data_IF_303705281759
#
_entry.id   IF_303705281759
#
_cell.length_a   1.000
_cell.length_b   1.000
_cell.length_c   1.000
_cell.angle_alpha   90.00
_cell.angle_beta   90.00
_cell.angle_gamma   90.00
#
_symmetry.space_group_name_H-M   'P 1'
#
loop_
_entity.id
_entity.type
_entity.pdbx_description
1 polymer ?
#
# COMPACT_ATOMS: atom_id res chain seq x y z
N UNK A 1 6.68 -19.63 -59.34
CA UNK A 1 7.25 -19.12 -58.10
C UNK A 1 6.20 -17.86 -57.69
N UNK A 2 5.02 -18.02 -56.78
CA UNK A 2 4.21 -16.84 -56.62
C UNK A 2 4.42 -16.03 -55.48
N UNK A 3 5.37 -14.89 -56.49
CA UNK A 3 5.77 -13.62 -55.64
C UNK A 3 4.23 -12.92 -54.98
N UNK A 4 3.10 -13.50 -55.24
CA UNK A 4 1.82 -12.91 -54.39
C UNK A 4 1.97 -13.58 -53.19
N UNK A 5 2.17 -14.47 -52.84
CA UNK A 5 2.60 -15.52 -51.29
C UNK A 5 3.38 -15.03 -50.88
N UNK A 6 4.57 -14.44 -51.07
CA UNK A 6 5.65 -13.98 -50.64
C UNK A 6 4.85 -12.07 -49.95
N UNK A 7 4.60 -11.71 -50.86
CA UNK A 7 4.08 -9.80 -50.63
C UNK A 7 2.75 -10.75 -49.28
N UNK A 8 2.33 -11.43 -49.75
CA UNK A 8 0.75 -11.88 -48.41
C UNK A 8 1.51 -11.81 -46.87
N UNK A 9 2.75 -12.79 -47.18
CA UNK A 9 3.02 -13.05 -46.16
C UNK A 9 3.69 -11.96 -45.23
N UNK A 10 4.20 -11.00 -46.32
CA UNK A 10 4.84 -9.86 -45.78
C UNK A 10 3.81 -8.54 -45.01
N UNK A 11 2.83 -8.64 -46.00
CA UNK A 11 1.92 -7.82 -45.53
C UNK A 11 1.24 -8.11 -44.19
N UNK A 12 1.10 -9.96 -43.88
CA UNK A 12 0.22 -10.26 -42.55
C UNK A 12 1.83 -10.20 -41.84
N UNK A 13 2.77 -10.21 -42.08
CA UNK A 13 3.93 -10.06 -40.94
C UNK A 13 4.06 -8.58 -40.18
N UNK A 14 3.65 -7.76 -41.58
CA UNK A 14 3.61 -6.11 -41.16
C UNK A 14 2.66 -5.55 -39.96
N UNK A 15 1.27 -6.45 -40.70
CA UNK A 15 -0.20 -6.13 -39.84
C UNK A 15 0.13 -6.75 -38.11
N UNK A 16 0.89 -8.11 -37.95
CA UNK A 16 0.70 -8.69 -37.22
C UNK A 16 1.81 -7.93 -36.14
N UNK A 17 2.66 -6.91 -36.42
CA UNK A 17 3.68 -6.95 -35.84
C UNK A 17 3.04 -4.95 -34.94
N UNK A 18 2.45 -4.61 -36.05
CA UNK A 18 1.41 -3.33 -35.85
C UNK A 18 0.35 -3.36 -34.75
N UNK A 19 -0.08 -4.37 -35.04
CA UNK A 19 -1.10 -5.03 -34.18
C UNK A 19 -0.56 -5.09 -32.86
N UNK A 20 0.73 -5.86 -32.81
CA UNK A 20 1.37 -5.91 -31.45
C UNK A 20 1.92 -5.18 -31.04
N UNK A 21 2.06 -4.12 -31.89
CA UNK A 21 2.94 -2.86 -31.29
C UNK A 21 2.12 -1.68 -30.28
N UNK A 22 0.78 -1.69 -31.35
CA UNK A 22 -1.10 -0.92 -30.65
C UNK A 22 -0.87 -1.61 -29.36
N UNK A 23 -1.21 -3.03 -29.33
CA UNK A 23 -1.47 -3.49 -28.20
C UNK A 23 -0.83 -3.04 -26.70
N UNK A 24 0.82 -3.64 -27.15
CA UNK A 24 1.49 -2.78 -26.08
C UNK A 24 1.84 -1.29 -25.29
N UNK A 25 1.49 -0.46 -26.44
CA UNK A 25 1.07 1.15 -25.86
C UNK A 25 -0.30 1.21 -25.64
N UNK A 26 -1.38 0.11 -25.50
CA UNK A 26 -2.48 0.33 -25.09
C UNK A 26 -2.19 -0.24 -23.41
N UNK A 27 -1.79 -1.28 -23.44
CA UNK A 27 -1.75 -1.98 -22.29
C UNK A 27 -0.53 -1.14 -21.50
N UNK A 28 0.71 -0.45 -21.69
CA UNK A 28 1.16 0.20 -21.26
C UNK A 28 0.43 1.73 -20.85
N UNK A 29 -0.38 2.12 -21.60
CA UNK A 29 -1.12 3.21 -20.85
C UNK A 29 -2.02 2.71 -19.89
N UNK A 30 -3.02 2.00 -20.23
CA UNK A 30 -3.93 1.36 -19.45
C UNK A 30 -3.33 1.32 -18.11
N UNK A 31 -2.00 0.56 -17.68
CA UNK A 31 -1.10 0.25 -16.15
C UNK A 31 -1.44 1.75 -16.23
N UNK A 32 -0.49 2.58 -16.77
CA UNK A 32 -0.25 3.82 -16.32
C UNK A 32 -1.13 4.76 -15.46
N UNK A 33 -2.49 4.89 -16.51
CA UNK A 33 -3.72 5.40 -15.30
C UNK A 33 -4.03 4.30 -14.68
N UNK A 34 -4.19 3.33 -14.69
CA UNK A 34 -4.70 2.36 -13.40
C UNK A 34 -3.95 3.10 -12.02
N UNK A 35 -2.54 2.82 -12.20
CA UNK A 35 -1.18 3.34 -11.11
C UNK A 35 -1.53 4.83 -10.88
N UNK A 36 -2.01 5.34 -11.71
CA UNK A 36 -1.94 7.03 -11.23
C UNK A 36 -3.44 7.25 -10.94
N UNK A 37 -4.31 6.41 -10.76
CA UNK A 37 -5.33 6.31 -9.50
C UNK A 37 -5.41 5.45 -8.18
N UNK A 38 -4.09 4.89 -7.89
CA UNK A 38 -3.95 3.83 -7.08
C UNK A 38 -3.33 4.73 -5.53
N UNK A 39 -4.11 4.69 -4.83
CA UNK A 39 -3.30 5.16 -3.18
C UNK A 39 -2.17 4.97 -2.73
N UNK A 40 -1.13 5.49 -2.43
CA UNK A 40 -0.23 4.77 -1.40
C UNK A 40 0.26 5.06 -0.61
N UNK A 41 -0.54 4.84 0.82
CA UNK A 41 -0.27 5.10 2.14
C UNK A 41 1.32 4.66 2.34
N UNK A 42 1.72 5.54 3.78
CA UNK A 42 2.77 5.09 3.96
C UNK A 42 2.90 5.54 5.78
N UNK A 43 3.40 5.10 6.94
CA UNK A 43 3.68 5.96 7.67
C UNK A 43 5.09 6.54 7.64
N UNK A 44 4.86 7.83 7.92
CA UNK A 44 5.77 8.55 7.85
C UNK A 44 6.78 8.67 9.05
N UNK A 45 5.88 9.14 10.32
CA UNK A 45 7.17 9.28 11.25
C UNK A 45 5.80 8.33 12.00
N UNK A 46 6.84 8.14 13.62
CA UNK A 46 6.39 7.23 14.71
C UNK A 46 6.87 8.02 16.05
N UNK A 47 6.47 8.91 16.94
CA UNK A 47 6.45 9.07 18.06
C UNK A 47 5.91 8.10 19.10
N UNK A 48 6.95 7.41 20.59
CA UNK A 48 6.57 7.16 21.12
C UNK A 48 6.36 7.70 22.82
N UNK A 49 5.62 7.34 23.13
CA UNK A 49 5.06 8.05 24.34
C UNK A 49 4.91 7.48 25.55
N UNK A 50 6.13 7.68 26.77
CA UNK A 50 5.87 6.30 28.15
C UNK A 50 4.97 7.36 28.96
N UNK A 51 3.98 6.62 29.14
CA UNK A 51 2.92 7.11 30.61
C UNK A 51 2.89 6.59 31.48
N UNK A 52 3.97 6.08 32.48
CA UNK A 52 3.29 4.98 33.44
C UNK A 52 4.02 3.86 33.32
N UNK A 53 2.90 2.92 33.28
CA UNK A 53 3.29 1.35 32.92
C UNK A 53 2.56 1.34 31.37
N UNK A 54 2.57 2.28 30.72
CA UNK A 54 1.76 2.48 29.18
C UNK A 54 2.88 2.78 28.30
N UNK A 55 2.88 2.59 26.89
CA UNK A 55 3.24 2.57 26.37
C UNK A 55 2.60 3.11 25.14
N UNK A 56 2.68 4.24 24.77
CA UNK A 56 1.65 4.75 23.40
C UNK A 56 2.76 5.49 21.83
N UNK A 57 2.15 4.50 21.23
CA UNK A 57 2.70 4.75 20.08
C UNK A 57 1.67 5.84 18.68
N UNK A 58 2.58 6.51 18.13
CA UNK A 58 1.45 7.54 17.70
C UNK A 58 2.31 7.70 15.98
N UNK A 59 1.53 6.35 15.25
CA UNK A 59 2.15 6.52 13.82
C UNK A 59 1.35 8.09 12.84
N UNK A 60 2.00 8.31 12.34
CA UNK A 60 1.84 9.41 11.52
C UNK A 60 1.74 8.69 9.98
N UNK A 61 -0.01 8.77 9.38
CA UNK A 61 -0.08 8.38 8.31
C UNK A 61 -0.38 9.30 7.30
N UNK A 62 0.28 9.11 6.06
CA UNK A 62 0.55 10.00 4.98
C UNK A 62 0.37 9.38 3.35
N UNK A 63 -0.83 9.95 2.51
CA UNK A 63 -1.11 9.43 1.44
C UNK A 63 -0.62 9.90 -0.11
N UNK A 64 0.66 9.45 -0.12
CA UNK A 64 1.37 9.86 -1.29
C UNK A 64 1.33 9.34 -2.54
N UNK A 65 0.56 8.45 -2.63
CA UNK A 65 -0.41 8.23 -3.99
C UNK A 65 -1.10 9.38 -4.42
N UNK A 66 -2.09 8.94 -5.66
CA UNK A 66 -2.99 10.26 -6.17
C UNK A 66 -4.38 9.35 -5.78
N UNK A 67 -4.16 8.62 -5.89
CA UNK A 67 -5.84 7.82 -5.26
C UNK A 67 -6.47 8.21 -4.02
N UNK A 68 -7.76 7.65 -3.59
CA UNK A 68 -7.78 8.17 -1.96
C UNK A 68 -7.82 6.59 -1.25
N UNK A 69 -7.35 5.89 -0.43
CA UNK A 69 -7.45 5.32 0.50
C UNK A 69 -8.67 5.12 1.17
N UNK A 70 -9.65 4.34 1.25
CA UNK A 70 -10.44 3.66 1.84
C UNK A 70 -10.22 2.76 3.13
N UNK A 71 -11.00 2.67 4.39
CA UNK A 71 -10.80 1.41 5.64
C UNK A 71 -9.35 1.04 6.01
N UNK A 72 -9.17 2.02 6.07
CA UNK A 72 -7.25 2.16 6.58
C UNK A 72 -7.47 1.35 7.51
N UNK A 73 -6.82 0.09 7.86
CA UNK A 73 -6.64 -0.16 9.47
C UNK A 73 -4.89 -0.15 9.71
N UNK A 74 -4.81 0.18 10.86
CA UNK A 74 -2.92 -0.36 11.37
C UNK A 74 -2.57 -1.49 12.22
N UNK A 75 -2.10 -2.28 12.29
CA UNK A 75 -2.15 -2.80 13.73
C UNK A 75 -0.99 -3.24 13.54
N UNK A 76 -0.58 -3.81 15.29
CA UNK A 76 0.97 -4.22 15.24
C UNK A 76 0.76 -5.66 15.91
N UNK A 77 1.67 -6.42 15.09
CA UNK A 77 1.64 -7.58 15.25
C UNK A 77 2.08 -8.08 16.68
N UNK A 78 1.61 -8.98 17.48
CA UNK A 78 1.29 -9.44 18.86
C UNK A 78 0.70 -8.43 19.73
N UNK A 79 -0.15 -7.55 19.80
CA UNK A 79 -0.45 -6.59 20.19
C UNK A 79 -1.84 -6.42 19.93
N UNK A 80 -2.66 -6.36 20.61
CA UNK A 80 -4.14 -6.18 20.44
C UNK A 80 -4.81 -4.69 20.57
N UNK A 81 -4.27 -3.89 19.32
CA UNK A 81 -4.15 -2.49 18.72
C UNK A 81 -4.41 -2.23 17.24
N UNK A 82 -6.05 -1.90 17.23
CA UNK A 82 -6.32 -1.78 15.59
C UNK A 82 -6.57 -0.40 15.74
N UNK A 83 -6.32 0.43 14.85
CA UNK A 83 -6.57 1.82 14.47
C UNK A 83 -7.05 2.06 12.82
N UNK A 84 -8.27 2.58 13.01
CA UNK A 84 -9.49 2.45 11.45
C UNK A 84 -9.56 3.90 11.36
N UNK A 85 -8.98 4.50 9.86
CA UNK A 85 -9.76 5.52 9.34
C UNK A 85 -10.13 5.21 8.15
N UNK A 86 -11.49 5.56 8.13
CA UNK A 86 -12.29 5.25 7.15
C UNK A 86 -11.75 5.88 5.56
N UNK A 87 -11.23 7.31 5.52
CA UNK A 87 -11.13 7.89 4.00
C UNK A 87 -9.57 8.43 4.75
N UNK A 88 -8.38 8.13 4.09
CA UNK A 88 -7.22 8.88 3.62
C UNK A 88 -6.90 9.12 2.38
N UNK A 89 -6.82 10.76 2.26
CA UNK A 89 -7.04 11.13 0.85
C UNK A 89 -6.05 11.74 0.74
N UNK A 90 -5.53 11.79 -0.82
CA UNK A 90 -3.98 12.18 -1.14
C UNK A 90 -3.65 13.58 -1.50
N UNK A 91 -2.14 13.95 -1.28
CA UNK A 91 -2.16 15.31 -0.91
C UNK A 91 -2.80 15.98 -1.87
N UNK A 92 -3.41 17.45 -1.54
CA UNK A 92 -3.84 18.24 -1.90
C UNK A 92 -4.76 18.71 -1.43
N UNK A 93 -5.25 19.65 -1.72
CA UNK A 93 -6.53 20.71 -0.33
C UNK A 93 -7.28 20.35 0.43
N UNK A 94 -7.64 19.11 0.18
CA UNK A 94 -8.16 17.71 1.33
C UNK A 94 -7.28 16.95 2.27
N UNK A 95 -5.69 17.20 1.79
CA UNK A 95 -4.71 16.73 2.51
C UNK A 95 -4.97 16.74 4.05
N UNK A 96 -4.97 15.74 4.71
CA UNK A 96 -4.99 16.07 6.26
C UNK A 96 -4.15 14.45 6.70
N UNK A 97 -3.14 14.88 7.10
CA UNK A 97 -2.18 14.25 8.37
C UNK A 97 -2.88 13.28 9.17
N UNK A 98 -2.83 11.98 9.13
CA UNK A 98 -3.72 11.26 10.52
C UNK A 98 -2.48 10.69 11.09
N UNK A 99 -3.20 10.82 12.27
CA UNK A 99 -2.55 10.17 13.53
C UNK A 99 -3.21 9.26 13.99
N UNK A 100 -2.81 8.04 14.39
CA UNK A 100 -2.76 7.50 15.45
C UNK A 100 -2.41 7.06 16.38
N UNK A 101 -3.44 6.38 17.39
CA UNK A 101 -2.87 6.72 18.99
C UNK A 101 -2.88 5.01 19.24
N UNK A 102 -2.13 4.63 19.39
CA UNK A 102 -1.73 2.82 19.63
C UNK A 102 -1.54 2.80 20.82
N UNK A 103 -2.12 2.80 22.12
CA UNK A 103 -2.24 2.25 23.32
C UNK A 103 -1.91 1.20 23.97
N UNK A 104 -0.58 0.50 24.65
CA UNK A 104 -0.03 -0.33 24.80
C UNK A 104 -0.09 -0.29 26.37
N UNK A 105 -0.58 -1.26 26.87
CA UNK A 105 -1.43 -1.29 28.55
C UNK A 105 -0.20 -2.48 28.89
N UNK A 106 0.34 -2.46 30.47
CA UNK A 106 0.92 -2.89 31.03
C UNK A 106 0.38 -5.30 30.96
N UNK A 107 -0.73 -5.05 30.85
CA UNK A 107 -1.57 -6.53 30.78
C UNK A 107 -1.50 -6.55 29.40
N UNK A 108 -1.24 -5.94 28.05
CA UNK A 108 -1.11 -6.37 27.19
C UNK A 108 0.08 -6.70 26.91
N UNK A 109 0.39 -8.36 27.13
CA UNK A 109 1.61 -8.94 26.87
C UNK A 109 2.15 -8.99 25.85
N UNK A 110 2.98 -8.01 26.19
CA UNK A 110 4.38 -8.13 25.16
C UNK A 110 5.02 -9.26 25.21
N UNK A 111 4.35 -10.46 24.70
CA UNK A 111 4.75 -11.90 24.56
C UNK A 111 5.95 -12.17 23.33
N UNK A 112 5.93 -10.74 22.71
CA UNK A 112 7.17 -10.94 21.85
C UNK A 112 8.39 -11.19 22.72
N UNK A 113 9.15 -12.03 22.81
CA UNK A 113 10.47 -12.76 23.38
C UNK A 113 11.49 -11.60 23.15
N UNK A 114 12.05 -11.31 24.11
CA UNK A 114 13.34 -10.02 23.64
C UNK A 114 14.01 -10.50 22.32
N UNK A 115 14.12 -10.02 21.54
CA UNK A 115 14.64 -10.27 20.47
C UNK A 115 13.99 -11.00 19.20
N UNK A 116 12.36 -10.96 19.28
CA UNK A 116 11.48 -11.58 18.26
C UNK A 116 11.36 -10.37 17.37
N UNK A 117 11.75 -10.10 16.13
CA UNK A 117 11.24 -9.07 15.46
C UNK A 117 9.56 -9.48 15.25
N UNK A 118 9.07 -8.23 15.63
CA UNK A 118 7.13 -8.09 14.83
C UNK A 118 7.11 -6.95 13.70
N UNK A 119 5.89 -7.14 12.94
CA UNK A 119 5.73 -6.42 11.85
C UNK A 119 4.08 -5.52 12.62
N UNK A 120 4.43 -4.21 11.82
CA UNK A 120 3.61 -2.89 11.89
C UNK A 120 2.95 -3.50 10.70
N UNK A 121 1.50 -3.80 10.47
CA UNK A 121 0.68 -3.81 9.17
C UNK A 121 -0.28 -2.76 9.09
N UNK A 122 -0.23 -2.48 7.81
CA UNK A 122 -1.26 -0.84 7.17
C UNK A 122 -1.73 -1.81 6.45
N UNK A 123 -3.17 -2.08 6.45
CA UNK A 123 -4.04 -2.40 5.47
C UNK A 123 -5.18 -1.27 4.64
N UNK A 124 -5.19 -1.56 3.78
CA UNK A 124 -6.40 -0.28 2.96
C UNK A 124 -6.87 -0.79 1.38
N UNK A 125 -7.80 -0.32 1.03
CA UNK A 125 -8.29 -0.35 0.29
C UNK A 125 -8.57 0.70 -1.06
N UNK A 126 -8.21 0.36 -2.06
CA UNK A 126 -8.76 1.94 -3.11
C UNK A 126 -10.67 1.92 -3.69
N UNK A 127 -10.55 2.60 -4.15
CA UNK A 127 -12.03 2.95 -5.08
C UNK A 127 -12.64 2.05 -5.55
N UNK A 128 -11.79 0.90 -5.82
CA UNK A 128 -12.02 -0.15 -6.56
C UNK A 128 -12.32 -1.57 -5.71
N UNK A 129 -12.12 -0.96 -4.71
CA UNK A 129 -12.17 -2.22 -3.52
C UNK A 129 -10.98 -3.09 -3.33
N UNK A 130 -9.76 -2.88 -4.11
CA UNK A 130 -8.39 -3.56 -4.49
C UNK A 130 -7.79 -3.92 -2.84
N UNK A 131 -7.42 -4.70 -2.30
CA UNK A 131 -6.19 -4.49 -0.45
C UNK A 131 -4.95 -4.66 -1.02
N UNK A 132 -4.59 -3.39 -0.48
CA UNK A 132 -3.23 -3.32 -0.24
C UNK A 132 -2.63 -3.58 1.26
N UNK A 133 -1.58 -4.30 1.38
CA UNK A 133 -0.86 -4.45 3.05
C UNK A 133 0.17 -3.81 2.63
N UNK A 134 0.84 -3.31 3.68
CA UNK A 134 2.70 -2.78 3.85
C UNK A 134 2.88 -3.08 5.26
N UNK A 135 3.83 -3.94 5.32
CA UNK A 135 4.28 -4.10 6.02
C UNK A 135 5.60 -3.53 6.94
N UNK A 136 6.17 -3.26 8.15
CA UNK A 136 7.00 -2.40 8.67
C UNK A 136 7.50 -3.83 9.30
N UNK A 137 8.81 -3.76 9.48
CA UNK A 137 10.03 -4.50 10.34
C UNK A 137 9.49 -3.81 11.77
N UNK A 138 9.05 -4.30 13.20
CA UNK A 138 9.15 -3.87 14.43
C UNK A 138 10.63 -4.42 14.86
N UNK A 139 12.15 -3.51 15.18
CA UNK A 139 12.63 -4.33 16.44
C UNK A 139 12.39 -4.28 17.51
N UNK A 140 12.41 -4.31 18.78
CA UNK A 140 12.64 -4.76 20.04
C UNK A 140 13.89 -5.03 20.60
N UNK A 141 14.28 -3.84 21.66
CA UNK A 141 15.45 -4.17 22.24
C UNK A 141 15.04 -3.72 23.92
N UNK A 142 16.04 -4.32 24.96
CA UNK A 142 15.87 -4.45 26.21
C UNK A 142 16.36 -2.80 26.17
N UNK A 143 15.26 -1.90 27.09
CA UNK A 143 15.70 -0.25 27.66
C UNK A 143 16.58 -0.27 28.64
N UNK A 144 17.25 0.44 29.03
CA UNK A 144 18.15 0.64 29.89
C UNK A 144 17.06 0.94 31.51
N UNK A 145 15.85 0.94 31.27
CA UNK A 145 14.86 1.42 31.84
C UNK A 145 13.94 0.40 32.32
N UNK A 146 13.75 -0.84 32.98
CA UNK A 146 12.79 -1.70 32.91
C UNK A 146 11.76 -1.24 33.68
N UNK A 147 10.73 -1.27 33.37
CA UNK A 147 10.18 -2.58 32.19
C UNK A 147 10.04 -2.22 30.47
N UNK A 148 10.47 -1.15 30.11
CA UNK A 148 10.94 -0.69 29.17
C UNK A 148 11.14 -1.38 27.79
N UNK A 149 10.52 -1.12 26.94
CA UNK A 149 11.81 -1.74 25.75
C UNK A 149 12.04 -0.34 24.72
N UNK A 150 12.84 -0.74 24.19
CA UNK A 150 13.12 0.10 22.51
C UNK A 150 12.49 -0.66 21.59
N UNK A 151 11.25 0.20 20.88
CA UNK A 151 10.78 0.07 19.90
C UNK A 151 11.73 0.98 18.76
N UNK A 152 11.86 -0.02 17.78
CA UNK A 152 12.03 0.88 16.15
C UNK A 152 11.45 -0.25 14.96
N UNK A 153 10.87 0.97 14.51
CA UNK A 153 10.08 0.57 12.96
C UNK A 153 11.09 0.92 11.97
N UNK A 154 11.36 0.02 10.94
CA UNK A 154 11.93 0.53 9.79
C UNK A 154 11.07 1.24 8.71
N UNK A 155 11.25 2.62 8.80
CA UNK A 155 10.02 3.18 7.68
C UNK A 155 10.57 3.29 6.89
N UNK A 156 11.99 3.04 5.94
CA UNK A 156 12.34 3.56 4.97
C UNK A 156 12.10 1.81 4.00
N UNK A 157 12.24 0.90 4.80
CA UNK A 157 12.04 -0.33 3.69
C UNK A 157 10.46 -1.21 4.43
N UNK A 158 9.33 -0.16 3.88
CA UNK A 158 8.14 -1.31 3.96
C UNK A 158 8.69 -2.34 2.77
N UNK A 159 8.13 -3.60 3.42
CA UNK A 159 7.21 -5.13 2.50
C UNK A 159 6.08 -4.61 2.10
N UNK A 160 5.75 -4.04 0.48
CA UNK A 160 4.29 -3.55 0.27
C UNK A 160 3.83 -4.86 -0.29
N UNK A 161 2.30 -5.48 -0.41
CA UNK A 161 2.04 -6.20 -1.15
C UNK A 161 0.78 -5.63 -1.94
N UNK A 162 0.98 -5.37 -3.05
CA UNK A 162 0.19 -4.57 -4.28
C UNK A 162 -0.75 -5.52 -4.95
N UNK A 163 -2.05 -5.37 -5.07
CA UNK A 163 -2.60 -6.20 -6.34
C UNK A 163 -2.19 -5.99 -7.29
N UNK A 164 -2.09 -7.08 -8.01
CA UNK A 164 -1.52 -7.11 -9.73
C UNK A 164 -2.77 -7.62 -10.35
N UNK A 165 -3.54 -6.71 -10.66
CA UNK A 165 -4.78 -7.43 -11.73
C UNK A 165 -4.25 -7.39 -13.21
N UNK A 166 -5.21 -8.32 -13.95
CA UNK A 166 -4.71 -8.33 -15.24
C UNK A 166 -5.25 -7.26 -15.74
N UNK A 167 -4.39 -7.01 -17.30
CA UNK A 167 -5.11 -6.08 -18.18
C UNK A 167 -6.52 -5.88 -18.29
N UNK A 168 -7.15 -6.79 -18.55
CA UNK A 168 -8.34 -7.12 -18.88
C UNK A 168 -9.37 -6.42 -17.50
N UNK A 169 -8.90 -7.16 -15.97
CA UNK A 169 -9.21 -6.62 -14.88
C UNK A 169 -9.04 -4.58 -14.73
N UNK A 170 -7.98 -4.47 -15.22
CA UNK A 170 -7.94 -3.21 -14.91
C UNK A 170 -8.76 -1.99 -15.84
N UNK A 171 -8.44 -2.70 -17.05
CA UNK A 171 -9.34 -1.87 -17.95
C UNK A 171 -11.05 -2.00 -17.76
N UNK A 172 -11.52 -2.95 -17.08
CA UNK A 172 -12.98 -2.96 -16.49
C UNK A 172 -13.24 -2.35 -15.20
N UNK A 173 -12.13 -2.27 -14.70
CA UNK A 173 -12.01 -1.19 -12.88
C UNK A 173 -12.10 0.78 -13.67
N UNK A 174 -11.27 0.43 -15.01
CA UNK A 174 -10.93 1.86 -15.23
C UNK A 174 -12.02 2.54 -15.65
N UNK A 175 -12.61 1.94 -16.60
CA UNK A 175 -14.71 2.19 -16.75
C UNK A 175 -15.62 2.44 -15.73
N UNK A 176 -15.67 1.42 -14.84
CA UNK A 176 -16.67 1.42 -13.93
C UNK A 176 -15.89 3.13 -13.26
N UNK A 177 -15.02 3.37 -13.04
CA UNK A 177 -14.47 4.68 -12.42
C UNK A 177 -14.88 5.97 -13.36
N UNK A 178 -14.87 6.03 -14.80
CA UNK A 178 -15.72 7.19 -15.46
C UNK A 178 -17.06 7.24 -14.83
N UNK A 179 -17.10 8.40 -14.31
CA UNK A 179 -18.39 8.86 -14.16
C UNK A 179 -19.31 9.16 -15.17
N UNK A 180 -20.87 8.60 -15.49
CA UNK A 180 -21.52 8.80 -16.43
C UNK A 180 -22.08 10.04 -16.54
N UNK A 181 -21.49 11.17 -17.58
CA UNK A 181 -22.16 12.66 -17.41
C UNK A 181 -23.47 12.58 -17.83
#
# INVERSE_FOLDING_TARGET
MDWFWLIGFLVLFLLGGAAYYFWQVIAAQTGDDFRAQQPMLRVTNLSAMHAGNMLTLIPQLENVGRGVAYDCVLHLGGWEGSFAVKKVYPQGPRYQKHTASLVLGPETPLRVKPQSNGYLRLSYRDHWGLKYDCWYLVTQSPSSQPPFYNIQIDLEHPEVNEPAPSFWEMRTLLRKSTPHE
#
